data_IF_189441970383
#
_entry.id   IF_189441970383
#
_cell.length_a   1.000
_cell.length_b   1.000
_cell.length_c   1.000
_cell.angle_alpha   90.00
_cell.angle_beta   90.00
_cell.angle_gamma   90.00
#
_symmetry.space_group_name_H-M   'P 1'
#
loop_
_entity.id
_entity.type
_entity.pdbx_description
1 polymer ?
#
# COMPACT_ATOMS: atom_id res chain seq x y z
N UNK A 1 36.97 1.05 81.51
CA UNK A 1 36.25 1.44 80.04
C UNK A 1 35.35 2.20 81.11
N UNK A 2 34.50 3.29 80.31
CA UNK A 2 33.00 3.82 81.06
C UNK A 2 31.87 3.36 80.62
N UNK A 3 30.61 3.13 81.01
CA UNK A 3 29.73 3.37 80.50
C UNK A 3 28.97 3.79 81.70
N UNK A 4 27.76 4.52 81.95
CA UNK A 4 26.90 5.53 82.95
C UNK A 4 25.67 4.97 83.17
N UNK A 5 24.95 4.97 84.44
CA UNK A 5 24.06 5.07 84.82
C UNK A 5 22.62 5.71 83.85
N UNK A 6 21.68 4.82 83.83
CA UNK A 6 20.31 4.98 84.96
C UNK A 6 19.23 6.12 84.20
N UNK A 7 17.88 6.35 84.97
CA UNK A 7 16.81 5.31 84.06
C UNK A 7 15.00 6.14 83.88
N UNK A 8 14.33 5.18 83.66
CA UNK A 8 13.03 5.55 83.71
C UNK A 8 11.79 6.71 83.53
N UNK A 9 10.75 6.20 83.38
CA UNK A 9 9.51 7.05 83.53
C UNK A 9 8.64 7.50 82.51
N UNK A 10 7.65 7.09 82.38
CA UNK A 10 6.23 6.95 81.48
C UNK A 10 5.01 8.38 82.29
N UNK A 11 4.50 8.27 81.16
CA UNK A 11 3.79 9.28 81.25
C UNK A 11 2.53 9.29 80.25
N UNK A 12 1.83 8.73 79.48
CA UNK A 12 0.31 8.93 79.24
C UNK A 12 -0.27 10.09 78.12
N UNK A 13 -1.62 9.48 77.58
CA UNK A 13 -2.18 10.48 77.02
C UNK A 13 -2.85 11.03 75.65
N UNK A 14 -3.46 10.64 74.96
CA UNK A 14 -4.24 11.20 73.34
C UNK A 14 -5.20 12.54 73.76
N UNK A 15 -6.01 12.89 73.33
CA UNK A 15 -6.27 12.53 71.82
C UNK A 15 -6.41 13.91 71.09
N UNK A 16 -6.28 13.78 69.53
CA UNK A 16 -7.11 14.06 67.87
C UNK A 16 -7.13 15.65 67.93
N UNK A 17 -6.76 15.91 66.55
CA UNK A 17 -7.65 17.01 65.92
C UNK A 17 -6.70 17.12 64.71
N UNK A 18 -7.69 16.52 63.20
CA UNK A 18 -7.60 17.16 61.94
C UNK A 18 -6.63 17.45 61.34
N UNK A 19 -6.44 16.93 60.59
CA UNK A 19 -5.60 17.35 58.76
C UNK A 19 -6.04 16.72 57.64
N UNK A 20 -6.98 15.69 57.17
CA UNK A 20 -7.37 15.10 56.29
C UNK A 20 -7.13 16.27 55.22
N UNK A 21 -5.54 16.21 54.33
CA UNK A 21 -5.18 16.86 53.06
C UNK A 21 -5.89 15.86 52.15
N UNK A 22 -6.61 16.03 51.67
CA UNK A 22 -7.36 14.99 50.75
C UNK A 22 -6.19 15.52 49.43
N UNK A 23 -5.67 14.18 48.94
CA UNK A 23 -4.92 14.43 47.73
C UNK A 23 -5.25 12.90 46.67
N UNK A 24 -6.64 12.63 46.92
CA UNK A 24 -7.41 12.02 46.20
C UNK A 24 -8.63 12.47 44.78
N UNK A 25 -7.82 13.62 44.07
CA UNK A 25 -8.73 13.96 42.87
C UNK A 25 -7.37 14.05 41.64
N UNK A 26 -6.81 12.93 41.19
CA UNK A 26 -5.93 13.51 39.72
C UNK A 26 -5.59 11.67 39.08
N UNK A 27 -6.40 10.85 39.67
CA UNK A 27 -6.19 9.39 38.87
C UNK A 27 -7.48 8.96 38.13
N UNK A 28 -8.25 9.62 37.70
CA UNK A 28 -9.93 9.45 37.55
C UNK A 28 -9.28 10.07 35.74
N UNK A 29 -8.32 11.23 35.34
CA UNK A 29 -8.84 11.82 33.92
C UNK A 29 -8.07 10.88 32.57
N UNK A 30 -6.59 9.87 33.42
CA UNK A 30 -5.55 9.24 32.49
C UNK A 30 -6.37 7.93 31.60
N UNK A 31 -7.35 7.59 33.11
CA UNK A 31 -8.31 5.69 32.54
C UNK A 31 -8.97 5.84 31.36
N UNK A 32 -9.92 7.26 30.95
CA UNK A 32 -10.70 7.34 30.27
C UNK A 32 -9.53 7.28 28.42
N UNK A 33 -8.70 8.45 28.49
CA UNK A 33 -7.94 8.61 27.59
C UNK A 33 -7.39 7.61 26.61
N UNK A 34 -6.49 6.66 27.84
CA UNK A 34 -5.45 5.56 26.85
C UNK A 34 -6.58 4.28 26.12
N UNK A 35 -8.25 4.28 26.53
CA UNK A 35 -9.25 3.57 26.21
C UNK A 35 -9.42 3.82 24.92
N UNK A 36 -9.17 5.18 24.35
CA UNK A 36 -10.08 5.39 23.38
C UNK A 36 -8.71 5.09 21.93
N UNK A 37 -7.58 5.50 22.82
CA UNK A 37 -6.57 5.86 21.53
C UNK A 37 -5.79 4.34 21.39
N UNK A 38 -6.19 3.07 22.27
CA UNK A 38 -6.35 1.92 21.77
C UNK A 38 -6.94 1.34 20.95
N UNK A 39 -8.59 1.78 21.14
CA UNK A 39 -9.45 1.48 20.33
C UNK A 39 -9.17 1.80 19.00
N UNK A 40 -8.48 2.96 18.70
CA UNK A 40 -8.38 3.42 17.62
C UNK A 40 -7.07 2.84 16.80
N UNK A 41 -5.92 2.51 17.39
CA UNK A 41 -5.00 2.10 16.96
C UNK A 41 -5.47 0.85 16.57
N UNK A 42 -6.63 0.11 17.34
CA UNK A 42 -6.99 -1.12 16.75
C UNK A 42 -7.34 -1.15 15.60
N UNK A 43 -8.64 -0.28 15.50
CA UNK A 43 -9.46 -0.19 14.08
C UNK A 43 -8.41 -0.08 12.48
N UNK A 44 -7.76 1.15 12.90
CA UNK A 44 -6.47 1.45 12.24
C UNK A 44 -5.53 0.19 11.51
N UNK A 45 -4.95 -0.50 12.71
CA UNK A 45 -4.35 -2.29 12.41
C UNK A 45 -5.37 -2.71 11.53
N UNK A 46 -6.50 -3.01 11.69
CA UNK A 46 -7.59 -4.23 11.36
C UNK A 46 -7.99 -3.74 10.09
N UNK A 47 -8.48 -2.39 9.16
CA UNK A 47 -8.39 -1.39 8.35
C UNK A 47 -7.01 -2.12 7.53
N UNK A 48 -5.62 -1.27 7.87
CA UNK A 48 -4.74 -1.60 6.69
C UNK A 48 -4.50 -3.21 6.79
N UNK A 49 -4.33 -4.06 7.47
CA UNK A 49 -4.91 -5.51 7.61
C UNK A 49 -5.76 -6.32 6.28
N UNK A 50 -6.90 -5.63 6.38
CA UNK A 50 -8.01 -5.96 5.64
C UNK A 50 -7.51 -5.41 4.09
N UNK A 51 -6.95 -4.43 3.80
CA UNK A 51 -6.22 -3.80 2.57
C UNK A 51 -5.21 -4.35 1.89
N UNK A 52 -4.36 -5.17 2.67
CA UNK A 52 -3.23 -6.17 2.65
C UNK A 52 -4.28 -7.09 1.97
N UNK A 53 -5.17 -7.82 2.43
CA UNK A 53 -6.18 -8.93 1.92
C UNK A 53 -6.23 -8.59 0.93
N UNK A 54 -6.71 -7.87 0.51
CA UNK A 54 -7.26 -7.06 -0.62
C UNK A 54 -6.19 -7.42 -1.68
N UNK A 55 -5.06 -6.51 -1.41
CA UNK A 55 -4.06 -6.50 -2.30
C UNK A 55 -3.84 -7.86 -2.43
N UNK A 56 -3.01 -8.36 -1.59
CA UNK A 56 -2.37 -10.18 -2.08
C UNK A 56 -3.41 -10.54 -3.04
N UNK A 57 -5.30 -10.81 -2.49
CA UNK A 57 -6.15 -11.72 -3.74
C UNK A 57 -5.98 -10.71 -5.00
N UNK A 58 -5.28 -9.93 -5.29
CA UNK A 58 -5.55 -9.38 -6.90
C UNK A 58 -4.39 -9.31 -7.72
N UNK A 59 -3.82 -10.31 -7.59
CA UNK A 59 -2.56 -10.95 -8.58
C UNK A 59 -1.42 -9.73 -8.32
N UNK A 60 -0.86 -9.07 -6.95
CA UNK A 60 -0.60 -7.81 -7.51
C UNK A 60 1.07 -7.68 -8.24
N UNK A 61 1.17 -8.35 -9.00
CA UNK A 61 2.90 -8.08 -10.16
C UNK A 61 3.54 -9.07 -9.67
N UNK A 62 4.85 -8.64 -10.23
CA UNK A 62 6.02 -9.64 -9.84
C UNK A 62 6.79 -9.18 -8.37
N UNK A 63 7.05 -9.74 -7.30
CA UNK A 63 7.24 -9.90 -6.34
C UNK A 63 8.97 -9.30 -5.85
N UNK A 64 9.63 -9.91 -7.45
CA UNK A 64 11.10 -9.96 -7.82
C UNK A 64 11.73 -9.06 -8.67
N UNK A 65 10.87 -8.34 -9.07
CA UNK A 65 11.36 -7.06 -10.21
C UNK A 65 11.57 -5.76 -9.72
N UNK A 66 12.53 -5.28 -9.00
CA UNK A 66 12.60 -4.17 -8.63
C UNK A 66 12.67 -4.30 -7.07
N UNK A 67 12.70 -3.14 -6.38
CA UNK A 67 13.09 -3.10 -4.57
C UNK A 67 11.80 -2.62 -4.04
N UNK A 68 10.63 -3.39 -4.91
CA UNK A 68 9.04 -3.92 -4.13
C UNK A 68 8.82 -5.26 -3.30
N UNK A 69 10.24 -6.07 -3.54
CA UNK A 69 10.49 -6.99 -2.75
C UNK A 69 9.70 -6.86 -1.01
N UNK A 70 10.67 -6.22 -0.44
CA UNK A 70 10.36 -6.05 0.83
C UNK A 70 8.97 -5.11 1.09
N UNK A 71 7.70 -5.36 0.47
CA UNK A 71 6.48 -4.62 0.49
C UNK A 71 5.34 -5.74 0.42
N UNK A 72 5.70 -6.56 -0.30
CA UNK A 72 5.03 -7.71 -1.06
C UNK A 72 5.27 -8.66 0.64
N UNK A 73 6.27 -9.27 1.27
CA UNK A 73 6.55 -10.08 2.08
C UNK A 73 5.60 -9.21 3.52
N UNK A 74 5.81 -7.78 3.59
CA UNK A 74 5.24 -7.38 4.85
C UNK A 74 3.38 -7.39 4.36
N UNK A 75 3.21 -7.03 3.39
CA UNK A 75 1.82 -7.31 2.83
C UNK A 75 1.36 -8.48 3.41
N UNK A 76 1.76 -9.48 3.12
CA UNK A 76 1.12 -10.99 3.27
C UNK A 76 1.40 -10.99 4.68
N UNK A 77 2.26 -10.58 5.50
CA UNK A 77 2.14 -10.64 6.67
C UNK A 77 0.99 -9.98 7.61
N UNK A 78 0.95 -8.84 6.80
CA UNK A 78 -0.39 -7.72 7.35
C UNK A 78 -1.88 -9.02 7.18
N UNK A 79 -1.64 -9.76 6.09
CA UNK A 79 -2.95 -9.66 5.47
C UNK A 79 -3.22 -11.46 6.59
N UNK A 80 -2.19 -11.73 7.47
CA UNK A 80 -2.17 -13.22 7.88
C UNK A 80 -2.45 -12.16 9.41
N UNK A 81 -2.34 -10.93 9.69
CA UNK A 81 -2.78 -10.39 10.78
C UNK A 81 -1.75 -10.86 11.78
N UNK A 82 -0.52 -10.47 11.35
CA UNK A 82 1.01 -10.50 12.07
C UNK A 82 1.21 -8.99 11.87
N UNK A 83 1.32 -8.58 13.37
CA UNK A 83 1.54 -6.95 13.18
C UNK A 83 3.22 -6.91 14.15
N UNK A 84 4.00 -6.44 13.57
CA UNK A 84 5.04 -6.20 14.28
C UNK A 84 5.66 -4.75 14.33
N UNK A 85 5.18 -3.83 13.59
CA UNK A 85 5.49 -2.49 13.85
C UNK A 85 4.11 -1.49 13.55
N UNK A 86 3.70 -1.13 14.41
CA UNK A 86 2.72 -0.58 14.32
C UNK A 86 2.84 0.95 13.34
N UNK A 87 3.81 1.70 13.84
CA UNK A 87 4.44 2.61 13.76
C UNK A 87 4.41 2.92 12.27
N UNK A 88 4.44 1.80 11.37
CA UNK A 88 4.74 2.17 10.22
C UNK A 88 3.25 1.51 9.72
N UNK A 89 2.33 1.30 9.98
CA UNK A 89 1.07 1.32 9.29
C UNK A 89 0.68 2.77 8.67
N UNK A 90 0.95 3.81 9.10
CA UNK A 90 0.56 4.77 8.04
C UNK A 90 1.53 4.71 6.90
N UNK A 91 2.15 4.31 6.50
CA UNK A 91 3.21 4.12 5.15
C UNK A 91 2.45 2.85 4.53
N UNK A 92 1.92 1.76 5.42
CA UNK A 92 1.60 0.66 4.66
C UNK A 92 0.22 0.65 4.34
N UNK A 93 -0.80 1.81 4.70
CA UNK A 93 -1.68 2.19 4.18
C UNK A 93 -1.30 3.10 2.69
N UNK A 94 -0.95 3.81 3.15
CA UNK A 94 -0.10 5.07 1.74
C UNK A 94 -0.01 4.27 0.73
N UNK A 95 1.01 2.96 0.95
CA UNK A 95 1.23 2.38 -0.51
C UNK A 95 0.44 1.36 -1.03
N UNK A 96 -0.32 0.74 -0.22
CA UNK A 96 -1.59 -0.25 -0.61
C UNK A 96 -2.89 0.61 -0.89
N UNK A 97 -2.91 1.89 -0.79
CA UNK A 97 -3.84 2.55 -1.14
C UNK A 97 -3.59 2.95 -3.07
N UNK A 98 -2.28 3.73 -2.53
CA UNK A 98 -1.67 4.09 -3.84
C UNK A 98 -1.66 2.73 -4.75
N UNK A 99 -1.29 1.62 -4.58
CA UNK A 99 -1.05 0.70 -5.38
C UNK A 99 -2.58 -0.18 -6.00
N UNK A 100 -3.64 0.16 -4.96
CA UNK A 100 -4.79 -0.38 -5.22
C UNK A 100 -5.70 0.70 -6.21
N UNK A 101 -5.62 1.87 -6.26
CA UNK A 101 -5.94 2.96 -7.08
C UNK A 101 -5.57 2.87 -8.41
N UNK A 102 -4.05 2.69 -8.55
CA UNK A 102 -3.30 2.63 -9.62
C UNK A 102 -4.25 1.32 -10.54
N UNK A 103 -4.39 0.40 -10.19
CA UNK A 103 -5.20 -1.21 -10.34
C UNK A 103 -6.74 -0.51 -10.90
N UNK A 104 -7.81 0.27 -10.06
CA UNK A 104 -8.22 -0.08 -10.50
C UNK A 104 -8.19 1.41 -12.04
N UNK A 105 -7.21 2.32 -11.88
CA UNK A 105 -7.09 2.99 -12.88
C UNK A 105 -6.80 2.52 -14.03
N UNK A 106 -5.75 1.22 -14.00
CA UNK A 106 -5.85 0.68 -15.51
C UNK A 106 -6.70 0.15 -15.68
N UNK A 107 -8.02 -0.37 -14.27
CA UNK A 107 -9.23 -1.13 -15.12
C UNK A 107 -10.23 -0.03 -16.04
N UNK A 108 -10.07 1.27 -15.39
CA UNK A 108 -10.59 2.45 -16.03
C UNK A 108 -10.29 2.47 -17.68
N UNK A 109 -8.90 2.66 -17.93
CA UNK A 109 -7.90 2.93 -18.98
C UNK A 109 -8.54 1.95 -20.25
N UNK A 110 -8.59 0.64 -19.55
CA UNK A 110 -8.82 -0.47 -20.72
C UNK A 110 -9.94 -0.43 -20.86
N UNK A 111 -10.87 -0.02 -20.30
CA UNK A 111 -12.91 -0.02 -20.56
C UNK A 111 -13.07 1.37 -21.23
N UNK A 112 -12.51 2.05 -20.98
CA UNK A 112 -12.06 3.54 -22.18
C UNK A 112 -11.91 3.29 -23.38
N UNK A 113 -11.18 2.25 -23.81
CA UNK A 113 -10.19 1.88 -24.76
C UNK A 113 -11.62 0.44 -25.46
N UNK A 114 -12.34 0.28 -24.78
CA UNK A 114 -13.24 -0.59 -25.09
C UNK A 114 -11.64 -2.31 -25.12
N UNK A 115 -11.02 -2.49 -24.51
CA UNK A 115 -10.14 -3.53 -24.48
C UNK A 115 -10.69 -4.70 -24.20
N UNK A 116 -10.64 -6.22 -24.86
CA UNK A 116 -11.42 -7.17 -24.43
C UNK A 116 -10.55 -7.76 -23.14
N UNK A 117 -10.26 -7.35 -21.66
CA UNK A 117 -9.44 -7.80 -20.98
C UNK A 117 -9.98 -8.08 -19.86
N UNK A 118 -9.84 -9.17 -18.88
CA UNK A 118 -10.24 -9.35 -17.21
C UNK A 118 -9.85 -7.92 -16.96
N UNK A 119 -10.54 -7.68 -15.19
CA UNK A 119 -10.23 -6.90 -14.18
C UNK A 119 -8.50 -6.95 -14.05
N UNK A 120 -7.92 -5.62 -13.67
CA UNK A 120 -7.03 -5.61 -13.73
C UNK A 120 -6.14 -6.32 -12.20
N UNK A 121 -7.37 -6.38 -11.58
CA UNK A 121 -6.96 -7.62 -9.84
C UNK A 121 -6.97 -8.48 -10.42
N UNK A 122 -7.61 -9.49 -11.40
CA UNK A 122 -7.86 -10.47 -11.88
C UNK A 122 -7.03 -10.75 -12.80
N UNK A 123 -5.96 -10.14 -13.54
CA UNK A 123 -5.17 -10.68 -14.33
C UNK A 123 -3.64 -10.84 -13.80
N UNK A 124 -2.74 -12.16 -14.33
CA UNK A 124 -2.34 -12.17 -13.83
C UNK A 124 -1.27 -12.26 -14.77
N UNK A 125 -0.05 -10.87 -14.66
CA UNK A 125 0.91 -10.49 -15.78
C UNK A 125 1.66 -11.16 -15.82
N UNK A 126 2.50 -12.20 -14.86
CA UNK A 126 3.70 -12.99 -14.98
C UNK A 126 3.17 -13.99 -15.24
N UNK A 127 1.63 -15.13 -15.27
CA UNK A 127 1.65 -16.14 -16.21
C UNK A 127 1.40 -15.78 -17.87
N UNK A 128 0.70 -14.09 -17.78
CA UNK A 128 0.40 -13.83 -19.14
C UNK A 128 2.40 -13.88 -20.09
N UNK A 129 3.30 -13.20 -19.31
CA UNK A 129 4.58 -12.63 -19.64
C UNK A 129 5.03 -14.24 -20.12
N UNK A 130 5.07 -15.32 -19.34
CA UNK A 130 5.60 -16.39 -19.59
C UNK A 130 5.17 -17.33 -20.58
N UNK A 131 3.84 -17.12 -21.00
CA UNK A 131 3.12 -17.68 -21.98
C UNK A 131 3.22 -16.92 -23.86
N UNK A 132 3.72 -15.50 -23.64
CA UNK A 132 4.20 -14.73 -24.54
C UNK A 132 5.52 -15.04 -24.78
N UNK A 133 6.76 -15.35 -23.65
CA UNK A 133 7.48 -15.97 -24.26
C UNK A 133 8.00 -17.58 -24.37
N UNK A 134 7.34 -18.38 -23.55
CA UNK A 134 7.07 -20.07 -24.34
C UNK A 134 6.47 -20.18 -25.75
N UNK A 135 5.84 -19.09 -26.23
CA UNK A 135 5.17 -19.06 -28.00
C UNK A 135 5.95 -18.59 -28.75
N UNK A 136 7.43 -18.56 -28.05
CA UNK A 136 8.20 -18.18 -29.53
C UNK A 136 8.83 -19.36 -29.38
N UNK A 137 8.64 -20.11 -30.50
CA UNK A 137 10.05 -21.08 -31.92
C UNK A 137 10.67 -19.96 -32.29
N UNK A 138 12.08 -20.39 -31.25
CA UNK A 138 13.52 -19.87 -31.86
C UNK A 138 13.92 -20.17 -33.05
N UNK A 139 12.92 -20.39 -33.80
CA UNK A 139 13.54 -21.17 -35.51
C UNK A 139 13.25 -19.90 -36.85
N UNK A 140 12.72 -19.02 -36.79
CA UNK A 140 12.72 -18.11 -37.40
C UNK A 140 12.28 -16.43 -37.27
N UNK A 141 12.29 -16.41 -35.89
CA UNK A 141 11.67 -14.59 -35.26
C UNK A 141 13.30 -13.83 -35.47
N UNK A 142 13.17 -12.82 -35.97
CA UNK A 142 14.68 -11.66 -36.27
C UNK A 142 14.56 -10.84 -34.69
N UNK A 143 15.54 -10.13 -33.84
CA UNK A 143 15.19 -9.60 -32.81
C UNK A 143 14.28 -8.45 -32.49
N UNK A 144 14.17 -7.67 -34.10
CA UNK A 144 13.41 -7.03 -34.27
C UNK A 144 11.80 -7.37 -34.34
N UNK A 145 11.62 -8.52 -34.76
CA UNK A 145 10.14 -9.35 -34.80
C UNK A 145 9.25 -9.61 -33.83
N UNK A 146 10.17 -9.67 -32.79
CA UNK A 146 9.77 -10.69 -31.55
C UNK A 146 8.78 -10.49 -30.80
N UNK A 147 7.88 -11.25 -30.45
CA UNK A 147 6.79 -10.79 -29.62
C UNK A 147 7.16 -9.80 -28.44
N UNK A 148 7.85 -10.43 -28.02
CA UNK A 148 8.42 -9.50 -26.78
C UNK A 148 8.78 -8.20 -26.82
N UNK A 149 9.37 -8.21 -27.86
CA UNK A 149 10.17 -6.95 -28.76
C UNK A 149 8.70 -5.47 -28.44
N UNK A 150 8.05 -6.19 -29.39
CA UNK A 150 6.52 -5.39 -29.68
C UNK A 150 6.09 -4.72 -28.01
N UNK A 151 5.75 -6.14 -27.26
CA UNK A 151 5.65 -6.06 -25.66
C UNK A 151 6.08 -4.18 -25.50
N UNK A 152 7.29 -5.05 -24.85
CA UNK A 152 8.12 -3.81 -24.21
C UNK A 152 8.24 -2.47 -24.78
N UNK A 153 7.84 -2.49 -26.11
CA UNK A 153 7.76 -1.40 -26.71
C UNK A 153 6.65 -0.63 -26.60
N UNK A 154 5.60 -1.46 -26.38
CA UNK A 154 4.08 -0.54 -25.86
C UNK A 154 4.55 -0.57 -24.28
N UNK A 155 5.15 -1.39 -23.61
CA UNK A 155 5.55 -0.78 -22.16
C UNK A 155 5.67 0.62 -21.98
N UNK A 156 7.18 0.61 -22.77
CA UNK A 156 7.98 2.01 -22.92
C UNK A 156 6.91 3.25 -23.53
N UNK A 157 6.08 3.17 -24.40
CA UNK A 157 4.92 4.35 -24.75
C UNK A 157 4.43 4.58 -23.74
N UNK A 158 3.80 3.30 -23.21
CA UNK A 158 2.57 3.93 -21.65
C UNK A 158 3.48 4.48 -20.96
N UNK A 159 4.69 4.53 -20.59
CA UNK A 159 5.36 4.88 -19.55
C UNK A 159 6.17 6.26 -20.02
N UNK A 160 5.95 6.72 -21.02
CA UNK A 160 6.72 7.89 -21.59
C UNK A 160 5.14 8.76 -21.56
N UNK A 161 4.30 8.18 -21.49
CA UNK A 161 3.00 9.54 -21.74
C UNK A 161 2.39 9.49 -19.88
N UNK A 162 2.88 9.02 -19.20
CA UNK A 162 3.11 9.26 -17.75
C UNK A 162 1.39 8.89 -17.17
N UNK A 163 1.24 8.25 -17.69
CA UNK A 163 -0.70 7.85 -17.70
C UNK A 163 -1.32 7.29 -16.03
N UNK A 164 -0.05 6.72 -15.73
CA UNK A 164 0.13 6.32 -14.32
C UNK A 164 0.69 7.21 -13.68
N UNK A 165 0.19 7.94 -12.66
CA UNK A 165 1.11 8.81 -11.49
C UNK A 165 2.23 7.93 -11.03
N UNK A 166 3.32 8.83 -10.54
CA UNK A 166 4.14 8.60 -9.68
C UNK A 166 3.95 8.62 -8.58
N UNK A 167 4.52 7.58 -7.32
CA UNK A 167 4.37 7.83 -5.83
C UNK A 167 4.62 9.26 -5.29
N UNK A 168 4.00 9.55 -4.38
CA UNK A 168 4.17 10.30 -3.25
C UNK A 168 4.09 10.84 -2.12
N UNK A 169 5.24 11.36 -1.46
CA UNK A 169 5.64 10.91 0.02
C UNK A 169 5.93 9.64 0.23
N UNK A 170 4.77 9.57 1.31
CA UNK A 170 4.86 7.90 1.93
C UNK A 170 4.46 6.44 0.94
N UNK A 171 3.81 6.83 -0.28
CA UNK A 171 2.75 6.18 -1.21
C UNK A 171 4.49 4.94 -1.70
N UNK A 172 5.56 4.89 -1.62
CA UNK A 172 6.80 3.89 -2.03
C UNK A 172 6.63 4.10 -2.83
N UNK A 173 7.39 3.19 -3.74
CA UNK A 173 8.27 3.07 -5.28
C UNK A 173 7.01 2.86 -6.09
N UNK A 174 7.31 3.15 -7.47
CA UNK A 174 6.32 3.20 -8.75
C UNK A 174 6.07 1.50 -8.59
N UNK A 175 4.98 1.52 -8.92
CA UNK A 175 3.96 0.07 -8.97
C UNK A 175 3.78 -0.20 -10.48
N UNK A 176 4.79 -1.00 -11.60
CA UNK A 176 4.42 -1.56 -12.73
C UNK A 176 3.56 -2.44 -13.38
N UNK A 177 3.17 -2.88 -12.46
CA UNK A 177 1.92 -4.15 -12.81
C UNK A 177 1.00 -2.74 -13.60
N UNK A 178 0.41 -1.96 -13.36
CA UNK A 178 -0.53 -1.17 -14.06
C UNK A 178 -0.54 -1.02 -15.47
N UNK A 179 1.03 -0.40 -15.71
CA UNK A 179 1.40 -0.06 -17.28
C UNK A 179 1.66 -1.05 -17.91
N UNK A 180 1.99 -2.63 -17.18
CA UNK A 180 2.31 -3.87 -17.55
C UNK A 180 1.19 -4.48 -18.14
N UNK A 181 -0.23 -4.40 -17.29
CA UNK A 181 -1.55 -4.81 -17.76
C UNK A 181 -1.78 -4.23 -18.83
N UNK A 182 -1.93 -2.99 -18.95
CA UNK A 182 -2.40 -2.21 -20.40
C UNK A 182 -1.60 -2.56 -21.43
N UNK A 183 -0.44 -2.75 -21.25
CA UNK A 183 0.76 -3.40 -21.85
C UNK A 183 0.15 -4.67 -22.60
N UNK A 184 -0.53 -5.71 -21.88
CA UNK A 184 -0.68 -6.80 -21.94
C UNK A 184 -2.62 -6.56 -23.00
N UNK A 185 -3.36 -5.75 -22.55
CA UNK A 185 -4.06 -5.39 -22.76
C UNK A 185 -4.15 -5.21 -24.37
N UNK A 186 -3.33 -4.00 -24.71
CA UNK A 186 -3.17 -3.27 -26.24
C UNK A 186 -2.49 -4.45 -27.28
N UNK A 187 -1.74 -5.15 -26.42
CA UNK A 187 -0.65 -6.12 -26.86
C UNK A 187 -1.76 -7.37 -27.80
N UNK A 188 -2.74 -8.24 -26.92
CA UNK A 188 -3.91 -8.78 -27.22
C UNK A 188 -4.63 -8.21 -28.04
N UNK A 189 -5.06 -7.02 -27.89
CA UNK A 189 -6.78 -6.53 -29.04
C UNK A 189 -5.85 -6.47 -30.50
N UNK A 190 -4.40 -7.31 -30.74
CA UNK A 190 -3.83 -6.94 -32.12
C UNK A 190 -4.14 -5.66 -33.07
N UNK A 191 -4.05 -4.70 -32.31
CA UNK A 191 -4.12 -3.32 -32.80
C UNK A 191 -2.61 -3.39 -33.07
N UNK A 192 -2.75 -2.48 -34.46
CA UNK A 192 -1.51 -2.04 -35.17
C UNK A 192 -0.73 -1.21 -34.31
N UNK A 193 0.84 -0.96 -33.72
CA UNK A 193 1.08 -0.22 -33.58
C UNK A 193 1.14 1.28 -33.41
N UNK A 194 0.62 2.02 -34.63
CA UNK A 194 -0.15 2.89 -34.80
C UNK A 194 -1.41 3.52 -34.19
N UNK A 195 -2.44 2.23 -34.47
CA UNK A 195 -3.24 2.18 -33.61
C UNK A 195 -3.21 2.39 -31.89
N UNK A 196 -2.07 1.73 -31.38
CA UNK A 196 -1.44 1.77 -30.20
C UNK A 196 -1.18 2.84 -29.62
N UNK A 197 -0.21 3.44 -30.52
CA UNK A 197 0.08 5.32 -30.00
C UNK A 197 -1.25 5.95 -29.82
N UNK A 198 -2.08 5.87 -31.06
CA UNK A 198 -3.11 6.89 -30.92
C UNK A 198 -4.21 6.69 -29.20
N UNK A 199 -4.56 5.24 -29.04
CA UNK A 199 -5.06 5.23 -28.14
C UNK A 199 -4.24 5.55 -26.87
N UNK A 200 -3.07 5.25 -26.65
CA UNK A 200 -1.84 6.11 -25.30
C UNK A 200 -2.19 7.63 -25.29
N UNK A 201 -2.05 8.35 -26.81
CA UNK A 201 -2.65 9.38 -26.85
C UNK A 201 -3.80 9.98 -26.16
N UNK A 202 -4.98 9.25 -26.53
CA UNK A 202 -6.06 9.52 -26.09
C UNK A 202 -6.18 9.45 -24.27
N UNK A 203 -5.68 8.27 -24.12
CA UNK A 203 -5.35 8.42 -22.28
C UNK A 203 -4.72 9.23 -21.68
N UNK A 204 -3.44 9.94 -22.26
CA UNK A 204 -2.35 10.69 -21.74
C UNK A 204 -3.79 12.14 -21.44
N UNK A 205 -4.49 12.15 -22.71
CA UNK A 205 -5.23 13.61 -22.96
C UNK A 205 -6.23 13.37 -22.11
N UNK A 206 -6.89 12.24 -21.31
CA UNK A 206 -7.88 12.10 -20.07
C UNK A 206 -7.18 11.90 -19.04
N UNK A 207 -5.59 11.62 -18.87
CA UNK A 207 -4.90 11.99 -17.66
C UNK A 207 -5.08 13.19 -17.28
N UNK A 208 -4.64 14.20 -18.38
CA UNK A 208 -4.47 15.61 -17.95
C UNK A 208 -5.59 16.09 -17.55
N UNK A 209 -7.06 15.67 -18.56
CA UNK A 209 -8.41 16.23 -18.22
C UNK A 209 -8.80 16.27 -16.58
N UNK A 210 -7.74 14.75 -15.94
CA UNK A 210 -8.46 14.21 -14.40
C UNK A 210 -7.84 15.50 -13.76
N UNK A 211 -6.67 15.55 -13.75
CA UNK A 211 -5.31 16.33 -13.00
C UNK A 211 -6.29 18.07 -12.72
N UNK A 212 -6.61 18.30 -13.83
CA UNK A 212 -7.25 19.99 -13.96
C UNK A 212 -8.39 19.89 -13.79
N UNK A 213 -8.96 18.92 -12.99
CA UNK A 213 -10.31 19.59 -12.09
C UNK A 213 -9.99 20.02 -11.00
N UNK A 214 -10.92 21.74 -10.62
CA UNK A 214 -10.53 21.98 -9.70
C UNK A 214 -10.93 20.94 -8.07
N UNK A 215 -10.25 20.39 -7.27
CA UNK A 215 -10.76 19.89 -6.13
C UNK A 215 -11.79 21.00 -5.48
N UNK A 216 -13.14 20.39 -5.59
CA UNK A 216 -13.82 21.09 -4.88
C UNK A 216 -13.81 20.32 -3.26
N UNK A 217 -14.11 21.84 -2.73
CA UNK A 217 -13.59 21.77 -1.13
C UNK A 217 -14.97 21.17 -0.27
#
# INVERSE_FOLDING_TARGET
>A
MRILHNPAVQTSSAPNADSEVDTATLSTIERGCMSTEREFSKLFSDIVCEQARRYMNSYPGNGALGCNTPYHARFEQLAQGYIQYEEAFGRCSDVLHYRMSMIKLATEMKNYLGLPIEDARLFDVLSWEARLVSGMHYKDITKEDSPWTRYKDIISMIRKACIFDSPVGNQGLFYPKPSEYLAAALYDSGRSMVQIASDIEKLEDLSLKRGNRPTEQ
#
